data_IF_255345354927
#
_entry.id   IF_255345354927
#
_cell.length_a   1.000
_cell.length_b   1.000
_cell.length_c   1.000
_cell.angle_alpha   90.00
_cell.angle_beta   90.00
_cell.angle_gamma   90.00
#
_symmetry.space_group_name_H-M   'P 1'
#
loop_
_entity.id
_entity.type
_entity.pdbx_description
1 polymer ?
#
# COMPACT_ATOMS: atom_id res chain seq x y z
N UNK A 1 -6.65 7.47 19.53
CA UNK A 1 -5.37 6.81 19.93
C UNK A 1 -4.54 7.95 20.54
N UNK A 2 -3.87 8.77 21.17
CA UNK A 2 -3.17 9.62 21.79
C UNK A 2 -2.00 9.11 20.86
N UNK A 3 -1.23 10.61 21.57
CA UNK A 3 0.27 10.86 21.08
C UNK A 3 1.19 9.77 21.82
N UNK A 4 0.67 9.39 23.55
CA UNK A 4 1.44 8.76 24.61
C UNK A 4 1.16 6.54 24.24
N UNK A 5 0.29 6.60 23.23
CA UNK A 5 0.42 4.78 22.99
C UNK A 5 1.48 4.31 23.01
N UNK A 6 1.96 3.67 23.30
CA UNK A 6 3.15 2.46 22.97
C UNK A 6 2.86 1.34 22.70
N UNK A 7 3.20 0.33 21.68
CA UNK A 7 3.22 -0.65 21.68
C UNK A 7 4.11 -1.74 21.97
N UNK A 8 4.61 -2.62 22.52
CA UNK A 8 5.52 -3.50 22.55
C UNK A 8 5.28 -4.56 21.40
N UNK A 9 5.64 -5.07 20.64
CA UNK A 9 5.45 -6.38 19.29
C UNK A 9 5.91 -7.71 20.05
N UNK A 10 7.34 -7.56 20.79
CA UNK A 10 8.08 -8.90 21.25
C UNK A 10 7.48 -9.25 22.33
N UNK A 11 6.39 -8.44 23.13
CA UNK A 11 5.49 -9.08 24.10
C UNK A 11 4.08 -9.20 23.95
N UNK A 12 3.79 -8.70 22.89
CA UNK A 12 2.40 -8.83 22.04
C UNK A 12 1.76 -7.63 23.29
N UNK A 13 2.38 -6.64 23.69
CA UNK A 13 1.20 -5.30 24.66
C UNK A 13 1.33 -4.40 23.98
N UNK A 14 0.01 -3.35 24.24
CA UNK A 14 -0.04 -2.63 24.23
C UNK A 14 -0.81 -1.49 24.92
N UNK A 15 0.00 -0.64 25.30
CA UNK A 15 -0.23 0.64 26.42
C UNK A 15 -0.89 1.50 25.96
N UNK A 16 -2.09 2.24 26.79
CA UNK A 16 -2.15 3.81 26.65
C UNK A 16 -2.40 4.56 27.95
N UNK A 17 -1.87 5.37 28.17
CA UNK A 17 -1.97 5.61 29.91
C UNK A 17 -2.64 7.31 29.72
N UNK A 18 -3.46 7.31 28.67
CA UNK A 18 -4.03 8.32 28.88
C UNK A 18 -5.56 8.34 28.39
N UNK A 19 -6.04 7.62 28.77
CA UNK A 19 -7.64 6.66 27.93
C UNK A 19 -8.28 8.04 29.14
N UNK A 20 -8.85 8.73 28.57
CA UNK A 20 -9.73 9.53 28.65
C UNK A 20 -11.90 9.20 29.05
N UNK A 21 -11.49 7.91 27.73
CA UNK A 21 -12.47 7.44 27.78
C UNK A 21 -13.16 6.23 27.73
N UNK A 22 -12.78 5.45 29.03
CA UNK A 22 -12.43 4.20 29.11
C UNK A 22 -13.93 3.44 28.87
N UNK A 23 -15.11 4.68 29.00
CA UNK A 23 -16.76 4.09 28.84
C UNK A 23 -17.04 3.80 27.04
N UNK A 24 -16.08 4.13 26.23
CA UNK A 24 -16.30 4.28 24.86
C UNK A 24 -15.95 2.42 24.23
N UNK A 25 -14.85 2.19 25.45
CA UNK A 25 -14.53 0.87 24.98
C UNK A 25 -14.66 -0.59 25.40
N UNK A 26 -15.24 0.02 26.95
CA UNK A 26 -16.11 -0.82 27.95
C UNK A 26 -17.51 -1.07 27.32
N UNK A 27 -18.15 -0.25 27.24
CA UNK A 27 -19.83 -0.42 27.04
C UNK A 27 -20.40 -0.01 28.76
N UNK A 28 -19.23 0.26 29.94
CA UNK A 28 -20.08 0.75 31.20
C UNK A 28 -20.12 1.98 31.20
N UNK A 29 -21.57 2.53 31.22
CA UNK A 29 -21.47 3.97 31.57
C UNK A 29 -22.41 4.16 33.20
N UNK A 30 -21.92 5.73 33.48
CA UNK A 30 -22.61 6.04 34.80
C UNK A 30 -23.99 5.72 35.28
N UNK A 31 -24.52 5.49 34.12
CA UNK A 31 -26.82 5.22 34.26
C UNK A 31 -27.50 6.64 34.15
N UNK A 32 -26.22 7.83 33.47
CA UNK A 32 -27.07 8.98 33.54
C UNK A 32 -27.06 9.69 32.45
N UNK A 33 -26.33 9.36 31.25
CA UNK A 33 -26.93 10.00 29.84
C UNK A 33 -27.88 9.33 29.10
N UNK A 34 -28.66 10.71 28.19
CA UNK A 34 -29.71 10.70 27.37
C UNK A 34 -29.80 9.56 26.37
N UNK A 35 -30.71 8.66 26.35
CA UNK A 35 -30.82 7.60 25.10
C UNK A 35 -31.17 8.41 23.94
N UNK A 36 -29.85 9.05 23.07
CA UNK A 36 -30.02 9.76 22.04
C UNK A 36 -29.61 7.95 21.00
N UNK A 37 -30.82 7.21 20.02
CA UNK A 37 -29.69 6.16 19.74
C UNK A 37 -29.04 6.19 19.21
N UNK A 38 -27.66 5.88 19.02
CA UNK A 38 -26.34 5.91 18.57
C UNK A 38 -26.59 5.64 17.16
N UNK A 39 -26.84 6.95 16.38
CA UNK A 39 -26.77 6.99 15.13
C UNK A 39 -26.17 5.56 14.27
N UNK A 40 -26.17 4.94 13.53
CA UNK A 40 -26.00 3.51 12.84
C UNK A 40 -25.81 4.11 11.66
N UNK A 41 -24.60 4.57 11.74
CA UNK A 41 -24.19 5.07 10.38
C UNK A 41 -23.54 3.49 9.69
N UNK A 42 -24.43 3.43 8.87
CA UNK A 42 -24.25 2.25 7.74
C UNK A 42 -22.75 2.36 7.39
N UNK A 43 -21.57 1.49 7.15
CA UNK A 43 -20.46 1.42 7.09
C UNK A 43 -20.50 2.23 5.43
N UNK A 44 -18.93 3.20 4.96
CA UNK A 44 -19.36 3.37 3.89
C UNK A 44 -19.16 1.80 2.90
N UNK A 45 -19.96 1.63 1.84
CA UNK A 45 -20.11 0.22 1.05
C UNK A 45 -19.01 0.71 0.13
N UNK A 46 -17.55 0.29 0.08
CA UNK A 46 -16.53 0.10 -0.48
C UNK A 46 -16.27 -0.99 -1.19
N UNK A 47 -16.62 -1.00 -2.43
CA UNK A 47 -16.41 -2.78 -3.15
C UNK A 47 -14.88 -2.74 -3.33
N UNK A 48 -14.18 -4.12 -2.81
CA UNK A 48 -12.75 -4.78 -3.54
C UNK A 48 -13.70 -4.76 -5.14
N UNK A 49 -14.64 -4.74 -5.51
CA UNK A 49 -14.76 -5.06 -6.96
C UNK A 49 -14.74 -3.85 -8.07
N UNK A 50 -14.21 -3.80 -8.65
CA UNK A 50 -14.15 -3.00 -9.70
C UNK A 50 -13.23 -3.32 -10.95
N UNK A 51 -13.24 -2.20 -12.16
CA UNK A 51 -12.71 -2.63 -13.35
C UNK A 51 -11.26 -1.85 -13.40
N UNK A 52 -10.67 -1.48 -12.67
CA UNK A 52 -9.63 -0.63 -12.68
C UNK A 52 -8.93 -0.91 -11.52
N UNK A 53 -7.38 -1.22 -11.63
CA UNK A 53 -6.67 -1.22 -10.47
C UNK A 53 -5.27 -0.65 -10.58
N UNK A 54 -4.45 -0.32 -9.41
CA UNK A 54 -2.98 -0.19 -9.93
C UNK A 54 -2.61 -1.03 -8.57
N UNK A 55 -1.02 -1.34 -8.94
CA UNK A 55 -0.65 -2.12 -7.95
C UNK A 55 1.28 -1.85 -8.29
N UNK A 56 2.04 -1.55 -7.41
CA UNK A 56 3.64 -1.73 -7.57
C UNK A 56 4.33 -3.13 -7.27
N UNK A 57 4.94 -3.47 -8.07
CA UNK A 57 6.31 -4.65 -7.53
C UNK A 57 7.27 -3.96 -6.37
N UNK A 58 6.28 -4.23 -5.12
CA UNK A 58 7.25 -3.30 -4.02
C UNK A 58 8.29 -4.06 -3.48
N UNK A 59 9.30 -3.17 -2.61
CA UNK A 59 10.62 -4.08 -2.18
C UNK A 59 10.47 -5.41 -1.97
N UNK A 60 11.41 -6.30 -2.34
CA UNK A 60 11.35 -7.68 -1.18
C UNK A 60 12.73 -8.41 -1.14
N UNK A 61 13.06 -8.34 -0.23
CA UNK A 61 14.39 -8.85 0.14
C UNK A 61 15.02 -9.77 -1.17
N UNK A 62 15.04 -10.84 -1.55
CA UNK A 62 15.47 -11.71 -2.87
C UNK A 62 15.99 -10.39 -3.92
N UNK A 63 15.40 -9.29 -3.62
CA UNK A 63 15.50 -7.67 -5.41
C UNK A 63 17.04 -7.85 -4.91
N UNK A 64 17.32 -8.11 -3.82
CA UNK A 64 19.60 -8.15 -4.08
C UNK A 64 19.21 -9.45 -4.01
N UNK A 65 20.63 -9.76 -4.79
CA UNK A 65 21.16 -11.24 -5.06
C UNK A 65 21.22 -11.73 -6.54
N UNK A 66 20.28 -12.94 -5.84
CA UNK A 66 19.65 -13.90 -7.21
C UNK A 66 18.56 -13.75 -7.97
N UNK A 67 17.25 -12.16 -7.33
CA UNK A 67 16.17 -12.24 -7.87
C UNK A 67 15.43 -12.99 -7.91
N UNK A 68 15.19 -14.04 -6.73
CA UNK A 68 14.90 -15.51 -6.39
C UNK A 68 13.33 -15.26 -6.20
N UNK A 69 12.74 -13.96 -5.79
CA UNK A 69 11.17 -13.57 -5.81
C UNK A 69 9.89 -13.54 -6.97
N UNK A 70 8.91 -14.31 -6.92
CA UNK A 70 7.92 -14.42 -7.73
C UNK A 70 7.32 -13.04 -7.98
N UNK A 71 6.15 -12.41 -8.83
CA UNK A 71 5.08 -11.60 -7.96
C UNK A 71 3.79 -12.36 -9.51
N UNK A 72 2.77 -12.62 -8.60
CA UNK A 72 1.74 -12.90 -9.62
C UNK A 72 0.47 -12.27 -9.12
N UNK A 73 -0.79 -11.90 -10.27
CA UNK A 73 -1.96 -11.89 -9.88
C UNK A 73 -2.88 -12.42 -9.81
N UNK A 74 -3.75 -12.57 -9.47
CA UNK A 74 -5.06 -13.24 -9.10
C UNK A 74 -6.45 -12.44 -9.71
N UNK A 75 -6.88 -12.95 -10.34
CA UNK A 75 -8.54 -12.50 -10.82
C UNK A 75 -9.43 -12.98 -10.62
N UNK A 76 -10.58 -12.86 -9.91
CA UNK A 76 -11.70 -13.13 -9.25
C UNK A 76 -12.98 -12.58 -10.16
N UNK A 77 -13.40 -13.11 -10.42
CA UNK A 77 -14.98 -12.80 -11.22
C UNK A 77 -15.94 -13.52 -11.01
N UNK A 78 -17.70 -13.07 -11.05
CA UNK A 78 -18.56 -13.81 -11.17
C UNK A 78 -19.14 -13.52 -12.38
N UNK A 79 -18.20 -13.19 -12.99
CA UNK A 79 -19.15 -13.25 -14.72
C UNK A 79 -17.82 -13.16 -15.63
N UNK A 80 -17.94 -13.76 -16.72
CA UNK A 80 -16.88 -14.15 -17.60
C UNK A 80 -16.25 -12.65 -17.69
N UNK A 81 -15.01 -12.55 -17.90
CA UNK A 81 -14.25 -11.53 -17.80
C UNK A 81 -12.94 -11.28 -18.83
N UNK A 82 -12.39 -10.31 -19.12
CA UNK A 82 -11.63 -9.58 -19.85
C UNK A 82 -10.34 -9.08 -19.11
N UNK A 83 -9.50 -9.55 -18.95
CA UNK A 83 -8.37 -8.75 -17.66
C UNK A 83 -7.65 -8.06 -18.97
N UNK A 84 -6.87 -6.92 -18.78
CA UNK A 84 -5.69 -6.56 -19.80
C UNK A 84 -4.44 -5.88 -18.46
N UNK A 85 -3.62 -6.63 -18.25
CA UNK A 85 -2.43 -6.23 -17.83
C UNK A 85 -1.09 -5.74 -18.44
N UNK A 86 -0.82 -4.12 -18.04
CA UNK A 86 0.44 -3.21 -18.14
C UNK A 86 1.04 -3.09 -17.43
N UNK A 87 2.32 -2.69 -17.99
CA UNK A 87 4.05 -2.19 -17.03
C UNK A 87 3.96 -1.05 -17.31
N UNK A 88 3.56 0.36 -16.76
CA UNK A 88 3.44 1.74 -16.94
C UNK A 88 4.77 2.05 -17.46
N UNK A 89 4.57 2.74 -18.71
CA UNK A 89 6.15 2.75 -18.97
C UNK A 89 7.13 2.30 -19.75
N UNK A 90 6.70 0.42 -20.28
CA UNK A 90 7.18 -0.09 -20.69
C UNK A 90 5.91 -0.65 -22.29
N UNK A 91 6.46 -1.36 -23.05
CA UNK A 91 5.61 -2.30 -24.06
C UNK A 91 4.67 -3.03 -23.69
N UNK A 92 4.70 -4.05 -22.16
CA UNK A 92 4.15 -4.95 -21.96
C UNK A 92 2.94 -5.00 -21.47
N UNK A 93 2.10 -5.60 -22.67
CA UNK A 93 0.70 -6.31 -22.32
C UNK A 93 0.28 -7.59 -22.28
N UNK A 94 -0.83 -8.12 -21.52
CA UNK A 94 -0.74 -9.35 -21.19
C UNK A 94 -2.43 -9.01 -21.26
N UNK A 95 -3.37 -10.04 -22.36
CA UNK A 95 -4.78 -10.23 -21.68
C UNK A 95 -5.19 -11.42 -21.24
N UNK A 96 -5.68 -11.85 -20.01
CA UNK A 96 -6.80 -13.06 -19.80
C UNK A 96 -7.98 -13.07 -19.97
N UNK A 97 -8.45 -14.03 -19.93
CA UNK A 97 -10.34 -14.63 -20.13
C UNK A 97 -10.15 -15.47 -18.62
N UNK A 98 -10.97 -14.05 -17.53
CA UNK A 98 -11.52 -15.26 -16.60
C UNK A 98 -12.52 -15.66 -16.46
N UNK A 99 -13.09 -17.02 -16.53
CA UNK A 99 -14.02 -17.94 -16.57
C UNK A 99 -15.32 -17.28 -15.52
N UNK A 100 -16.36 -16.91 -15.90
CA UNK A 100 -17.39 -16.97 -14.50
C UNK A 100 -17.39 -17.70 -13.37
N UNK A 101 -17.66 -17.15 -12.07
CA UNK A 101 -17.89 -17.72 -10.76
C UNK A 101 -16.15 -18.77 -10.54
N UNK A 102 -14.85 -17.96 -11.65
CA UNK A 102 -13.93 -18.37 -11.17
C UNK A 102 -12.90 -17.68 -10.60
N UNK A 103 -11.44 -18.38 -10.08
CA UNK A 103 -10.52 -17.39 -10.30
C UNK A 103 -8.97 -18.01 -11.55
N UNK A 104 -8.31 -17.22 -11.81
CA UNK A 104 -7.31 -17.58 -12.85
C UNK A 104 -6.06 -16.43 -11.95
N UNK A 105 -5.09 -17.14 -12.02
CA UNK A 105 -3.72 -16.55 -11.96
C UNK A 105 -3.06 -15.62 -13.38
N UNK A 106 -2.31 -14.29 -13.05
CA UNK A 106 -1.60 -13.96 -14.26
C UNK A 106 0.04 -15.17 -14.75
N UNK A 107 0.30 -14.88 -15.55
CA UNK A 107 1.87 -15.08 -15.67
C UNK A 107 3.03 -14.56 -14.47
N UNK A 108 4.08 -15.04 -13.84
CA UNK A 108 4.40 -14.18 -13.76
C UNK A 108 5.52 -12.85 -14.19
N UNK A 109 5.37 -11.77 -13.04
CA UNK A 109 5.69 -10.60 -13.58
C UNK A 109 7.09 -10.37 -13.94
N UNK A 110 7.74 -9.59 -14.81
CA UNK A 110 8.81 -9.56 -15.48
C UNK A 110 9.81 -8.72 -14.19
N UNK A 111 10.74 -9.32 -13.96
CA UNK A 111 11.58 -8.79 -13.11
C UNK A 111 13.23 -8.69 -13.21
N UNK A 112 13.42 -8.73 -14.69
CA UNK A 112 14.58 -7.90 -15.29
C UNK A 112 14.13 -7.51 -16.52
N UNK A 113 15.09 -6.77 -17.15
CA UNK A 113 15.21 -6.60 -18.63
C UNK A 113 14.31 -5.53 -19.18
N UNK A 114 13.60 -4.52 -19.75
CA UNK A 114 13.42 -3.84 -20.25
C UNK A 114 11.74 -3.72 -19.91
N UNK A 115 11.17 -4.99 -19.13
CA UNK A 115 10.06 -4.64 -19.03
C UNK A 115 10.05 -5.07 -16.95
N UNK A 116 10.92 -5.24 -16.56
CA UNK A 116 11.55 -5.51 -15.34
C UNK A 116 10.38 -4.72 -14.67
N UNK A 117 9.89 -5.20 -13.58
CA UNK A 117 8.22 -4.12 -13.10
C UNK A 117 8.48 -3.53 -11.71
N UNK A 118 9.63 -4.19 -10.85
CA UNK A 118 10.42 -4.51 -9.90
C UNK A 118 10.68 -2.26 -9.09
N UNK A 119 10.37 -2.23 -8.06
CA UNK A 119 10.60 -0.90 -7.26
C UNK A 119 11.74 -1.32 -6.82
N UNK A 120 13.14 -0.73 -7.10
CA UNK A 120 14.17 -1.15 -6.31
C UNK A 120 14.53 0.16 -5.59
N UNK A 121 13.90 1.39 -5.73
CA UNK A 121 14.56 2.44 -5.12
C UNK A 121 13.69 3.17 -4.05
N UNK A 122 14.38 3.43 -2.84
CA UNK A 122 13.48 4.17 -1.70
C UNK A 122 13.46 5.79 -3.03
N UNK A 123 12.07 5.84 -3.13
CA UNK A 123 11.67 6.69 -4.62
C UNK A 123 10.59 6.84 -5.70
N UNK A 124 10.61 7.87 -6.70
CA UNK A 124 9.89 7.38 -7.73
C UNK A 124 10.31 6.22 -8.32
N UNK A 125 9.14 5.72 -9.10
CA UNK A 125 9.18 4.83 -10.17
C UNK A 125 8.23 5.09 -11.28
N UNK A 126 8.33 4.96 -12.53
CA UNK A 126 7.15 4.59 -13.42
C UNK A 126 6.76 3.29 -13.76
N UNK A 127 7.29 2.19 -12.85
CA UNK A 127 6.73 1.24 -12.92
C UNK A 127 5.46 0.43 -11.99
N UNK A 128 4.78 1.14 -12.35
CA UNK A 128 3.13 0.59 -11.75
C UNK A 128 2.62 0.20 -13.04
N UNK A 129 1.77 -0.88 -12.24
CA UNK A 129 1.20 -2.43 -12.98
C UNK A 129 -0.02 -1.96 -12.91
N UNK A 130 -0.48 -1.77 -14.14
CA UNK A 130 -2.11 -1.26 -14.38
C UNK A 130 -2.99 -2.71 -14.70
N UNK A 131 -4.09 -2.87 -14.05
CA UNK A 131 -5.56 -3.71 -14.45
C UNK A 131 -6.55 -3.17 -14.28
N UNK A 132 -6.74 -3.66 -15.73
CA UNK A 132 -7.84 -3.02 -16.61
C UNK A 132 -8.92 -4.30 -16.89
N UNK A 133 -10.48 -4.29 -16.34
CA UNK A 133 -11.12 -5.00 -17.05
C UNK A 133 -12.28 -4.33 -17.23
N UNK A 134 -13.02 -5.36 -18.31
CA UNK A 134 -14.25 -5.03 -18.77
C UNK A 134 -16.13 -5.56 -17.96
N UNK A 135 -15.32 -6.27 -16.76
CA UNK A 135 -16.21 -6.60 -15.94
C UNK A 135 -15.69 -6.05 -14.73
N UNK A 136 -16.51 -5.72 -13.80
CA UNK A 136 -15.94 -5.67 -11.96
C UNK A 136 -15.48 -7.00 -11.71
N UNK A 137 -14.06 -7.16 -11.02
CA UNK A 137 -13.39 -8.40 -10.60
C UNK A 137 -13.12 -8.13 -9.16
N UNK A 138 -12.71 -8.82 -8.09
CA UNK A 138 -11.45 -8.60 -7.62
C UNK A 138 -10.15 -8.85 -7.54
N UNK A 139 -9.30 -8.46 -7.44
CA UNK A 139 -8.01 -8.31 -7.90
C UNK A 139 -6.73 -8.17 -6.54
N UNK A 140 -5.89 -9.48 -6.20
CA UNK A 140 -4.96 -9.71 -5.47
C UNK A 140 -3.37 -9.74 -6.32
N UNK A 141 -2.39 -9.22 -5.52
CA UNK A 141 -0.73 -9.59 -5.92
C UNK A 141 -0.69 -10.50 -4.45
N UNK A 142 0.48 -11.18 -5.09
CA UNK A 142 1.10 -12.02 -4.33
C UNK A 142 2.49 -11.72 -5.13
N UNK A 143 3.53 -11.84 -3.90
CA UNK A 143 5.16 -11.48 -4.21
C UNK A 143 5.44 -13.10 -2.86
N UNK A 144 6.26 -14.25 -3.92
CA UNK A 144 6.33 -15.20 -2.83
C UNK A 144 7.85 -15.32 -3.34
N UNK A 145 8.11 -16.42 -2.39
CA UNK A 145 9.90 -17.03 -2.69
C UNK A 145 9.60 -18.36 -2.35
N UNK A 146 11.06 -18.52 -1.90
CA UNK A 146 11.09 -20.54 -1.34
C UNK A 146 10.95 -20.26 -0.02
N UNK A 147 10.32 -18.89 1.03
CA UNK A 147 10.37 -19.24 2.37
C UNK A 147 9.72 -17.92 2.63
N UNK A 148 9.28 -17.53 1.90
CA UNK A 148 8.22 -16.01 2.14
C UNK A 148 7.02 -15.87 0.75
N UNK A 149 5.80 -15.52 1.80
CA UNK A 149 5.20 -15.29 1.50
C UNK A 149 4.06 -13.85 1.39
N UNK A 150 3.92 -12.83 0.66
CA UNK A 150 2.82 -11.50 0.66
C UNK A 150 1.73 -11.49 -0.19
N UNK A 151 0.50 -11.60 0.35
CA UNK A 151 -0.61 -11.10 -0.64
C UNK A 151 -1.50 -9.63 0.24
N UNK A 152 -1.68 -9.07 -0.97
CA UNK A 152 -2.34 -7.73 -0.88
C UNK A 152 -3.74 -7.85 -1.88
N UNK A 153 -4.53 -7.49 -1.28
CA UNK A 153 -5.96 -7.14 -1.78
C UNK A 153 -5.81 -6.08 -2.68
N UNK A 154 -6.09 -5.64 -3.77
CA UNK A 154 -6.26 -4.25 -4.05
C UNK A 154 -7.69 -3.85 -4.46
N UNK A 155 -7.71 -2.65 -4.19
CA UNK A 155 -8.79 -1.71 -4.19
C UNK A 155 -9.23 -1.15 -5.95
N UNK A 156 -10.24 -1.34 -5.86
CA UNK A 156 -10.06 -0.50 -7.30
C UNK A 156 -10.55 0.98 -7.23
N UNK A 157 -9.83 1.71 -8.05
CA UNK A 157 -9.49 3.49 -8.03
C UNK A 157 -10.56 3.98 -8.03
N UNK A 158 -11.74 3.35 -7.93
CA UNK A 158 -13.16 4.06 -7.67
C UNK A 158 -13.12 4.16 -5.87
N UNK A 159 -12.72 3.86 -5.07
CA UNK A 159 -12.30 3.48 -3.89
C UNK A 159 -11.24 4.69 -3.34
N UNK A 160 -10.15 5.06 -3.96
CA UNK A 160 -9.45 5.52 -3.50
C UNK A 160 -9.59 6.83 -2.47
N UNK A 161 -8.80 7.76 -1.60
CA UNK A 161 -9.06 8.40 -0.89
C UNK A 161 -7.59 9.35 -0.74
N UNK A 162 -7.86 10.57 0.08
CA UNK A 162 -7.17 11.46 -0.77
C UNK A 162 -5.65 11.61 0.97
N UNK A 163 -6.36 10.68 2.11
CA UNK A 163 -4.93 10.53 3.08
C UNK A 163 -4.78 9.14 3.39
N UNK A 164 -3.64 8.44 3.58
CA UNK A 164 -3.14 7.50 4.14
C UNK A 164 -2.53 7.46 5.18
N UNK A 165 -2.36 6.44 6.11
CA UNK A 165 -1.32 6.23 7.40
C UNK A 165 -0.90 4.87 6.98
N UNK A 166 0.41 4.52 7.20
CA UNK A 166 0.94 3.56 6.45
C UNK A 166 1.00 2.41 8.13
N UNK A 167 0.40 1.56 7.72
CA UNK A 167 0.91 0.36 9.25
C UNK A 167 1.76 -0.59 8.70
N UNK A 168 3.11 -0.60 8.83
CA UNK A 168 3.99 -1.74 8.50
C UNK A 168 4.73 -2.64 10.05
N UNK A 169 5.72 -3.07 9.74
CA UNK A 169 6.69 -3.52 11.29
C UNK A 169 7.94 -3.56 10.96
N UNK A 170 8.77 -3.65 12.13
CA UNK A 170 9.99 -3.66 12.07
C UNK A 170 10.58 -4.72 10.89
N UNK A 171 11.65 -4.51 10.71
CA UNK A 171 12.45 -5.53 9.96
C UNK A 171 13.84 -5.78 10.72
N UNK A 172 13.93 -7.42 11.03
CA UNK A 172 15.00 -7.71 11.62
C UNK A 172 15.76 -8.50 11.30
N UNK A 173 16.01 -8.88 9.96
CA UNK A 173 16.83 -10.23 9.48
C UNK A 173 17.96 -10.04 8.47
N UNK A 174 18.02 -8.96 7.62
CA UNK A 174 19.13 -8.47 6.72
C UNK A 174 19.27 -7.11 6.41
N UNK A 175 20.33 -6.81 6.06
CA UNK A 175 20.24 -5.36 5.70
C UNK A 175 20.07 -4.80 3.99
N UNK A 176 19.44 -6.07 3.59
CA UNK A 176 18.25 -6.04 2.39
C UNK A 176 17.02 -5.90 3.00
N UNK A 177 16.65 -5.65 4.09
CA UNK A 177 15.30 -5.64 4.40
C UNK A 177 14.98 -4.62 5.02
N UNK A 178 13.62 -3.91 4.51
CA UNK A 178 12.78 -2.90 4.75
C UNK A 178 11.75 -2.90 5.41
N UNK A 179 11.33 -1.63 6.38
CA UNK A 179 10.15 -1.52 6.68
C UNK A 179 9.20 -0.10 5.43
N UNK A 180 8.16 -0.72 4.36
CA UNK A 180 7.57 0.15 3.59
C UNK A 180 6.66 0.09 3.40
N UNK A 181 6.34 1.04 2.58
CA UNK A 181 5.00 1.66 1.78
C UNK A 181 5.07 2.53 0.45
N UNK A 182 4.34 2.07 -0.44
CA UNK A 182 4.30 2.72 -1.76
C UNK A 182 2.63 3.58 -1.65
N UNK A 183 3.13 4.27 -2.75
CA UNK A 183 1.91 5.67 -3.21
C UNK A 183 2.04 4.89 -4.62
N UNK A 184 0.78 5.03 -5.56
CA UNK A 184 0.80 4.89 -6.76
C UNK A 184 -0.75 6.21 -7.39
N UNK A 185 -0.57 6.73 -8.01
CA UNK A 185 -1.27 7.93 -8.72
C UNK A 185 -2.36 7.03 -9.69
N UNK A 186 -3.62 6.98 -9.93
CA UNK A 186 -4.41 7.20 -11.00
C UNK A 186 -4.82 8.44 -12.21
N UNK A 187 -4.02 9.35 -11.73
CA UNK A 187 -3.86 11.20 -12.43
C UNK A 187 -2.76 11.65 -12.99
N UNK A 188 -2.57 12.24 -13.87
CA UNK A 188 -1.69 12.95 -14.20
C UNK A 188 -1.61 14.35 -13.44
N UNK A 189 -0.49 14.66 -12.81
CA UNK A 189 0.16 15.75 -11.99
C UNK A 189 -0.84 15.68 -10.38
N UNK A 190 -0.72 14.00 -9.83
CA UNK A 190 -0.55 14.26 -8.87
C UNK A 190 0.14 14.54 -8.10
N UNK A 191 -0.52 15.54 -6.89
CA UNK A 191 0.70 15.90 -5.70
C UNK A 191 0.41 15.56 -4.29
N UNK A 192 1.38 14.99 -3.86
CA UNK A 192 1.16 14.46 -2.60
C UNK A 192 2.47 15.02 -1.80
N UNK A 193 2.07 15.11 -0.39
CA UNK A 193 2.70 15.27 0.95
C UNK A 193 3.03 14.27 1.43
N UNK A 194 4.25 13.49 1.69
CA UNK A 194 4.61 12.43 2.15
C UNK A 194 5.46 13.25 3.45
N UNK A 195 4.87 12.26 4.94
CA UNK A 195 5.91 12.76 5.95
C UNK A 195 5.81 11.39 6.23
N UNK A 196 7.24 10.72 6.24
CA UNK A 196 8.35 9.63 7.35
C UNK A 196 7.95 9.89 8.87
N UNK A 197 7.43 8.57 9.30
CA UNK A 197 7.50 8.34 10.57
C UNK A 197 8.79 8.05 11.24
N UNK A 198 9.50 7.47 10.51
CA UNK A 198 11.41 7.32 10.87
C UNK A 198 12.03 8.10 9.42
N UNK A 199 13.34 7.65 9.53
CA UNK A 199 14.36 7.97 8.85
C UNK A 199 13.80 7.12 7.23
N UNK A 200 13.85 7.86 6.27
CA UNK A 200 14.09 6.98 4.92
C UNK A 200 15.45 6.37 4.89
N UNK A 201 15.23 5.35 3.65
CA UNK A 201 16.85 5.03 3.14
C UNK A 201 17.69 5.73 1.95
N UNK A 202 16.45 6.78 1.37
CA UNK A 202 17.03 7.89 0.44
C UNK A 202 17.77 9.07 1.79
N UNK A 203 17.18 9.08 2.95
CA UNK A 203 17.72 10.13 3.19
C UNK A 203 16.99 11.45 3.91
N UNK A 204 15.55 10.81 4.03
CA UNK A 204 14.49 11.80 4.63
C UNK A 204 14.24 11.44 5.72
N UNK A 205 14.93 13.33 6.75
CA UNK A 205 14.19 13.11 7.90
C UNK A 205 13.21 12.58 8.25
N UNK A 206 13.01 11.75 9.61
CA UNK A 206 11.61 11.71 10.00
C UNK A 206 10.69 12.91 10.64
N UNK A 207 9.27 12.84 10.76
CA UNK A 207 8.40 14.23 11.25
C UNK A 207 8.92 15.09 9.62
N UNK A 208 9.80 15.26 8.77
CA UNK A 208 10.55 16.31 7.82
C UNK A 208 9.45 15.80 6.84
N UNK A 209 8.06 16.88 6.30
CA UNK A 209 7.17 16.64 5.06
C UNK A 209 8.10 16.70 3.91
N UNK A 210 7.65 16.00 2.66
CA UNK A 210 8.28 16.31 1.17
C UNK A 210 6.96 16.07 0.28
N UNK A 211 7.22 16.88 -0.98
CA UNK A 211 6.31 16.78 -1.36
C UNK A 211 6.95 16.22 -3.17
N UNK A 212 5.73 15.12 -3.81
CA UNK A 212 6.09 14.32 -5.08
C UNK A 212 5.30 14.13 -5.73
N UNK A 213 5.17 14.59 -6.91
CA UNK A 213 4.52 14.80 -8.37
C UNK A 213 4.56 13.65 -8.97
N UNK A 214 3.48 12.81 -9.03
CA UNK A 214 3.11 11.68 -10.22
C UNK A 214 2.30 12.17 -11.06
N UNK A 215 2.57 11.22 -12.14
CA UNK A 215 2.24 11.02 -13.12
C UNK A 215 1.25 9.81 -12.85
N UNK A 216 -0.40 9.75 -13.90
CA UNK A 216 -0.62 8.11 -13.92
C UNK A 216 0.24 7.25 -13.92
N UNK A 217 -0.15 6.24 -13.27
CA UNK A 217 1.06 4.57 -13.30
C UNK A 217 2.43 5.13 -12.73
N UNK A 218 2.57 6.52 -12.08
CA UNK A 218 3.89 6.47 -11.16
C UNK A 218 3.76 6.48 -10.20
N UNK A 219 4.53 5.79 -9.68
CA UNK A 219 4.71 4.85 -8.09
C UNK A 219 5.92 5.87 -7.03
N UNK A 220 5.71 6.16 -5.86
CA UNK A 220 6.83 6.92 -4.99
C UNK A 220 6.88 5.38 -3.76
N UNK A 221 8.03 5.29 -3.75
CA UNK A 221 8.16 4.04 -2.87
C UNK A 221 9.06 4.28 -1.76
N UNK A 222 8.38 4.53 -0.25
CA UNK A 222 9.30 4.71 1.21
C UNK A 222 9.59 3.65 1.37
N UNK A 223 11.19 3.08 1.62
CA UNK A 223 11.50 2.28 2.30
C UNK A 223 12.34 3.09 3.93
N UNK A 224 12.14 2.43 4.89
CA UNK A 224 12.63 2.85 5.83
C UNK A 224 14.33 2.72 5.78
N UNK A 225 15.24 3.35 6.38
CA UNK A 225 16.30 3.26 7.10
C UNK A 225 17.25 2.30 7.76
N UNK A 226 18.07 1.52 8.06
CA UNK A 226 18.68 0.68 8.85
C UNK A 226 19.09 1.61 9.66
N UNK A 227 18.95 1.39 10.97
CA UNK A 227 19.51 1.60 12.60
C UNK A 227 20.54 2.20 12.36
N UNK A 228 21.90 1.15 11.77
CA UNK A 228 23.04 1.57 11.25
C UNK A 228 23.26 1.36 10.24
N UNK A 229 24.21 1.72 9.28
CA UNK A 229 24.80 1.38 7.90
C UNK A 229 25.30 0.15 8.33
N UNK A 230 24.95 -1.05 7.18
CA UNK A 230 24.93 -2.33 7.68
C UNK A 230 24.09 -3.25 8.42
N UNK A 231 23.36 -2.67 9.63
CA UNK A 231 22.71 -3.60 10.27
C UNK A 231 21.82 -4.17 9.60
N UNK A 232 21.22 -4.91 10.30
CA UNK A 232 20.37 -6.24 9.91
C UNK A 232 19.09 -5.41 10.79
N UNK A 233 18.89 -4.38 11.16
CA UNK A 233 17.67 -3.73 12.32
C UNK A 233 17.10 -2.51 11.19
N UNK A 234 16.02 -2.21 11.05
CA UNK A 234 15.43 -1.17 9.91
C UNK A 234 14.65 -0.43 11.56
N UNK A 235 13.93 0.42 10.78
CA UNK A 235 13.19 1.59 11.40
C UNK A 235 11.80 0.87 10.85
N UNK A 236 10.82 0.78 11.94
CA UNK A 236 9.22 0.91 11.13
C UNK A 236 9.01 2.19 10.75
N UNK A 237 8.05 2.01 9.35
CA UNK A 237 7.53 3.15 9.16
C UNK A 237 6.00 3.66 9.18
N UNK A 238 5.74 2.96 10.51
CA UNK A 238 4.06 2.84 10.86
C UNK A 238 4.19 3.98 11.04
N UNK A 239 2.99 4.72 10.60
CA UNK A 239 2.56 6.33 11.00
C UNK A 239 2.63 7.34 9.73
N UNK A 240 3.98 6.43 9.03
CA UNK A 240 4.00 7.52 7.83
C UNK A 240 2.71 8.16 6.74
N UNK A 241 2.66 9.12 6.44
CA UNK A 241 1.30 9.74 6.45
C UNK A 241 1.32 10.21 4.57
N UNK A 242 0.42 9.62 4.25
CA UNK A 242 0.33 10.57 3.02
C UNK A 242 -0.69 10.98 2.85
N UNK A 243 -0.97 11.97 1.87
CA UNK A 243 -1.64 12.81 1.75
C UNK A 243 -1.81 13.51 0.61
N UNK A 244 -2.66 13.57 -0.34
CA UNK A 244 -3.26 14.52 -1.80
C UNK A 244 -2.70 16.16 -1.23
N UNK A 245 -2.70 17.00 -2.15
CA UNK A 245 -2.68 18.58 -1.91
C UNK A 245 -3.13 18.96 -3.07
N UNK A 246 -3.41 20.09 -2.63
CA UNK A 246 -3.41 20.90 -4.41
C UNK A 246 -2.56 20.74 -5.31
N UNK A 247 -2.66 20.34 -6.55
CA UNK A 247 -1.62 20.53 -7.60
C UNK A 247 -2.06 21.78 -8.16
N UNK A 248 -1.44 22.54 -9.52
CA UNK A 248 -0.81 23.91 -10.00
C UNK A 248 -2.23 24.28 -10.49
N UNK A 249 -3.54 23.35 -10.79
CA UNK A 249 -4.83 23.73 -10.94
C UNK A 249 -5.98 24.22 -9.65
N UNK A 250 -5.24 23.73 -8.64
CA UNK A 250 -5.92 23.70 -7.43
C UNK A 250 -6.68 22.68 -6.91
N UNK A 251 -6.58 21.66 -7.59
CA UNK A 251 -7.26 20.04 -7.50
C UNK A 251 -6.58 19.06 -6.56
N UNK A 252 -6.98 18.64 -5.39
CA UNK A 252 -6.45 17.61 -4.83
C UNK A 252 -7.25 16.19 -5.89
N UNK A 253 -5.80 15.62 -5.65
CA UNK A 253 -6.41 13.79 -6.37
C UNK A 253 -6.37 12.31 -5.80
N UNK A 254 -7.44 11.56 -5.54
CA UNK A 254 -7.32 10.80 -4.79
C UNK A 254 -6.30 9.68 -5.34
N UNK A 255 -5.84 9.10 -4.22
CA UNK A 255 -4.24 8.21 -4.72
C UNK A 255 -4.46 6.51 -3.63
N UNK A 256 -4.08 5.87 -4.22
CA UNK A 256 -4.00 4.86 -2.84
C UNK A 256 -2.10 4.31 -2.66
N UNK A 257 -2.37 3.69 -1.19
CA UNK A 257 -1.12 3.40 -0.57
C UNK A 257 -0.99 1.82 -0.40
#
# INVERSE_FOLDING_TARGET
MNNASTVDEIANIFQDQNLSFLDKFTGLTDGTTPTNPPTVLPPADSSNRGTRFWVGYGHHQGFEGANGQDMILYFSAEQAANVTVRINGTGYVKNYAVPANSVITSETLPKTGVYDARLLLDGKSTKGISIESDIPIVAYAHIYASTTSEASLLLPVGTYGYQYTALTTIQNYASDTYSWAYVVADHDSTRIEITPANPTLSGRPADVPFVVNLNKGEVYQVLGALLAPGSDDGYDMTGTLFRSIPNDNGRCLPMAV
#
